data_IF_043472983484
#
_entry.id   IF_043472983484
#
_cell.length_a   1.000
_cell.length_b   1.000
_cell.length_c   1.000
_cell.angle_alpha   90.00
_cell.angle_beta   90.00
_cell.angle_gamma   90.00
#
_symmetry.space_group_name_H-M   'P 1'
#
loop_
_entity.id
_entity.type
_entity.pdbx_description
1 polymer ?
#
# COMPACT_ATOMS: atom_id res chain seq x y z
N UNK A 1 -8.33 -31.60 13.86
CA UNK A 1 -7.97 -30.47 13.50
C UNK A 1 -6.90 -29.47 13.63
N UNK A 2 -5.72 -29.59 13.96
CA UNK A 2 -4.99 -28.78 15.05
C UNK A 2 -5.53 -27.45 14.34
N UNK A 3 -5.27 -26.80 15.21
CA UNK A 3 -5.02 -25.17 15.65
C UNK A 3 -3.61 -24.69 15.50
N UNK A 4 -3.07 -24.79 14.00
CA UNK A 4 -1.02 -24.52 13.96
C UNK A 4 -1.41 -23.45 14.27
N UNK A 5 -0.91 -22.70 15.44
CA UNK A 5 0.30 -21.51 15.54
C UNK A 5 0.32 -20.51 14.58
N UNK A 6 -0.21 -19.32 14.86
CA UNK A 6 0.21 -18.26 14.05
C UNK A 6 1.26 -17.62 14.77
N UNK A 7 2.29 -17.13 13.52
CA UNK A 7 3.43 -16.82 13.43
C UNK A 7 3.70 -15.65 14.04
N UNK A 8 3.41 -15.14 15.02
CA UNK A 8 4.24 -14.09 15.40
C UNK A 8 3.68 -12.71 15.14
N UNK A 9 4.02 -11.91 16.06
CA UNK A 9 2.93 -10.55 16.36
C UNK A 9 3.47 -9.50 15.29
N UNK A 10 4.64 -9.56 14.25
CA UNK A 10 4.68 -8.33 13.28
C UNK A 10 3.90 -9.13 12.37
N UNK A 11 4.15 -9.99 11.71
CA UNK A 11 2.98 -10.57 10.98
C UNK A 11 1.69 -10.85 10.82
N UNK A 12 1.66 -10.98 12.35
CA UNK A 12 -0.30 -11.50 12.84
C UNK A 12 -0.39 -9.63 13.27
N UNK A 13 0.15 -8.54 13.61
CA UNK A 13 -0.48 -7.07 13.91
C UNK A 13 -0.62 -6.68 12.69
N UNK A 14 0.42 -6.90 11.73
CA UNK A 14 -0.22 -6.04 10.32
C UNK A 14 -1.37 -6.50 9.36
N UNK A 15 -1.32 -8.13 9.51
CA UNK A 15 -2.14 -9.00 9.04
C UNK A 15 -3.97 -8.72 9.47
N UNK A 16 -3.79 -8.61 11.24
CA UNK A 16 -4.70 -8.50 12.24
C UNK A 16 -5.40 -6.97 11.82
N UNK A 17 -4.74 -5.71 11.69
CA UNK A 17 -4.64 -4.85 11.31
C UNK A 17 -5.19 -4.19 10.12
N UNK A 18 -4.89 -5.09 8.79
CA UNK A 18 -5.25 -4.89 7.58
C UNK A 18 -7.12 -5.46 7.38
N UNK A 19 -7.93 -5.42 7.65
CA UNK A 19 -9.21 -5.98 7.67
C UNK A 19 -9.48 -6.87 6.26
N UNK A 20 -8.70 -6.59 5.35
CA UNK A 20 -8.87 -7.13 3.76
C UNK A 20 -7.45 -7.86 3.04
N UNK A 21 -7.50 -8.53 3.14
CA UNK A 21 -5.83 -9.36 1.96
C UNK A 21 -5.80 -8.74 1.23
N UNK A 22 -6.21 -9.13 0.31
CA UNK A 22 -6.03 -8.03 -1.30
C UNK A 22 -5.06 -6.88 -1.15
N UNK A 23 -5.87 -5.49 -0.33
CA UNK A 23 -4.66 -4.41 0.10
C UNK A 23 -3.60 -4.53 0.49
N UNK A 24 -3.64 -5.41 1.66
CA UNK A 24 -1.98 -5.61 2.32
C UNK A 24 -1.33 -6.66 1.27
N UNK A 25 -2.05 -7.32 0.94
CA UNK A 25 -0.83 -8.15 -0.21
C UNK A 25 -0.40 -7.42 -1.50
N UNK A 26 -1.05 -6.62 -2.05
CA UNK A 26 -0.60 -4.79 -2.85
C UNK A 26 -0.05 -4.40 -2.29
N UNK A 27 0.04 -3.68 -0.93
CA UNK A 27 0.90 -3.10 0.07
C UNK A 27 2.01 -3.66 0.11
N UNK A 28 2.33 -4.91 0.61
CA UNK A 28 3.46 -5.65 0.39
C UNK A 28 4.27 -6.18 -1.17
N UNK A 29 3.78 -6.49 -1.76
CA UNK A 29 4.40 -6.45 -2.90
C UNK A 29 5.20 -5.40 -3.65
N UNK A 30 4.05 -4.36 -3.30
CA UNK A 30 4.13 -2.94 -3.61
C UNK A 30 5.60 -2.47 -3.36
N UNK A 31 5.92 -2.64 -1.69
CA UNK A 31 7.15 -1.82 -1.28
C UNK A 31 8.12 -2.91 -0.78
N UNK A 32 8.16 -4.16 -1.72
CA UNK A 32 9.04 -5.07 -1.36
C UNK A 32 9.16 -5.50 0.19
N UNK A 33 7.78 -5.75 0.98
CA UNK A 33 7.87 -6.13 2.50
C UNK A 33 7.99 -7.38 2.62
N UNK A 34 8.99 -8.52 2.67
CA UNK A 34 8.86 -9.90 3.16
C UNK A 34 8.46 -10.46 4.33
N UNK A 35 7.19 -10.80 3.85
CA UNK A 35 5.98 -11.84 5.27
C UNK A 35 7.16 -12.59 6.02
N UNK A 36 8.35 -13.35 5.18
CA UNK A 36 8.31 -14.38 5.67
C UNK A 36 9.10 -14.94 6.77
N UNK A 37 9.75 -13.48 7.68
CA UNK A 37 10.57 -13.68 9.32
C UNK A 37 9.43 -13.65 10.08
N UNK A 38 8.82 -14.57 10.62
CA UNK A 38 8.07 -14.97 11.85
C UNK A 38 9.36 -14.36 13.00
N UNK A 39 9.25 -13.17 14.06
CA UNK A 39 10.04 -12.60 14.80
C UNK A 39 10.27 -13.70 15.45
N UNK A 40 11.05 -14.25 16.26
CA UNK A 40 11.44 -15.45 17.54
C UNK A 40 10.59 -14.56 18.52
N UNK A 41 9.90 -15.59 19.60
CA UNK A 41 9.04 -14.99 20.56
C UNK A 41 9.64 -14.80 21.73
N UNK A 42 10.69 -15.18 21.75
CA UNK A 42 11.32 -14.41 22.81
C UNK A 42 12.76 -13.21 22.93
N UNK A 43 12.23 -12.86 21.52
CA UNK A 43 13.30 -11.51 21.12
C UNK A 43 13.19 -10.18 21.69
N UNK A 44 13.54 -9.77 22.34
CA UNK A 44 13.36 -8.41 23.41
C UNK A 44 13.26 -7.23 21.73
N UNK A 45 12.08 -6.65 21.76
CA UNK A 45 11.74 -5.81 20.41
C UNK A 45 12.56 -4.52 21.51
N UNK A 46 13.54 -3.98 20.41
CA UNK A 46 14.28 -2.62 20.55
C UNK A 46 13.09 -1.37 20.70
N UNK A 47 13.32 -0.17 21.49
CA UNK A 47 12.99 0.58 21.31
C UNK A 47 12.27 1.05 19.77
N UNK A 48 13.78 1.11 18.72
CA UNK A 48 13.26 1.33 17.51
C UNK A 48 12.80 0.44 17.23
N UNK A 49 12.39 -0.69 16.83
CA UNK A 49 11.87 -1.98 16.29
C UNK A 49 9.79 -1.59 16.67
N UNK A 50 10.43 -1.21 17.71
CA UNK A 50 8.42 -0.56 18.43
C UNK A 50 8.27 0.23 17.25
N UNK A 51 8.95 1.58 17.25
CA UNK A 51 8.62 2.97 16.67
C UNK A 51 8.36 2.35 15.12
N UNK A 52 8.83 1.54 14.48
CA UNK A 52 9.13 1.55 13.07
C UNK A 52 8.45 0.37 13.14
N UNK A 53 7.66 -0.45 13.55
CA UNK A 53 6.39 -1.54 13.72
C UNK A 53 4.94 -0.48 13.72
N UNK A 54 5.43 0.66 14.66
CA UNK A 54 4.16 1.58 14.95
C UNK A 54 3.91 2.48 13.13
N UNK A 55 5.06 3.26 13.09
CA UNK A 55 5.10 4.09 12.18
C UNK A 55 4.78 3.04 10.36
N UNK A 56 4.86 1.47 10.76
CA UNK A 56 4.48 0.89 9.35
C UNK A 56 3.09 0.50 9.84
N UNK A 57 2.41 0.20 10.89
CA UNK A 57 1.16 -0.27 11.08
C UNK A 57 -0.09 0.98 10.46
N UNK A 58 0.77 2.59 11.16
CA UNK A 58 0.04 3.69 10.73
C UNK A 58 -0.37 3.81 9.06
N UNK A 59 0.88 3.33 8.14
CA UNK A 59 1.25 4.24 7.21
C UNK A 59 0.46 2.53 6.04
N UNK A 60 0.45 1.37 6.89
CA UNK A 60 -0.69 0.24 5.85
C UNK A 60 -2.09 0.95 6.18
N UNK A 61 -2.09 1.17 7.53
CA UNK A 61 -4.13 1.47 7.66
C UNK A 61 -4.15 2.58 6.41
N UNK A 62 -3.40 3.84 6.40
CA UNK A 62 -3.47 4.77 5.09
C UNK A 62 -3.44 4.28 3.64
N UNK A 63 -2.80 3.32 3.96
CA UNK A 63 -2.46 2.82 2.32
C UNK A 63 -3.87 2.22 2.06
N UNK A 64 -4.40 1.45 3.22
CA UNK A 64 -5.58 0.33 2.55
C UNK A 64 -7.23 1.35 2.54
N UNK A 65 -6.94 2.49 3.33
CA UNK A 65 -8.36 3.46 3.32
C UNK A 65 -8.42 4.39 1.54
N UNK A 66 -6.87 4.67 1.37
CA UNK A 66 -6.80 5.38 0.30
C UNK A 66 -7.18 4.26 -0.75
N UNK A 67 -6.67 3.04 -1.03
CA UNK A 67 -6.81 1.73 -1.81
C UNK A 67 -8.68 1.49 -1.58
N UNK A 68 -8.79 1.59 -1.26
CA UNK A 68 -10.72 1.33 -1.05
C UNK A 68 -11.87 2.87 -1.48
N UNK A 69 -11.15 3.63 -1.19
CA UNK A 69 -11.62 4.60 -1.66
C UNK A 69 -11.95 5.22 -3.16
N UNK A 70 -12.82 5.57 -3.42
CA UNK A 70 -13.46 6.10 -4.92
C UNK A 70 -12.31 7.51 -4.89
N UNK A 71 -11.60 7.69 -6.35
CA UNK A 71 -10.71 8.64 -6.91
C UNK A 71 -10.76 9.02 -8.46
N UNK A 72 -10.28 10.15 -8.88
CA UNK A 72 -10.01 10.55 -10.10
C UNK A 72 -8.58 11.09 -10.06
N UNK A 73 -8.16 10.99 -10.86
CA UNK A 73 -6.33 11.26 -11.50
C UNK A 73 -6.38 12.75 -10.52
N UNK A 74 -7.51 13.70 -10.68
CA UNK A 74 -7.45 14.86 -10.15
C UNK A 74 -7.12 14.82 -8.51
N UNK A 75 -8.03 13.76 -8.30
CA UNK A 75 -8.17 13.75 -6.26
C UNK A 75 -6.54 13.18 -6.14
N UNK A 76 -5.99 12.11 -6.59
CA UNK A 76 -4.90 11.49 -6.61
C UNK A 76 -3.78 12.80 -6.50
N UNK A 77 -3.65 13.91 -8.08
CA UNK A 77 -2.87 14.41 -7.95
C UNK A 77 -2.80 15.71 -7.12
N UNK A 78 -3.96 15.88 -6.28
CA UNK A 78 -4.24 17.06 -5.31
C UNK A 78 -3.84 16.62 -3.98
N UNK A 79 -4.18 14.62 -3.81
CA UNK A 79 -3.22 14.17 -2.16
C UNK A 79 -1.78 14.48 -2.41
N UNK A 80 -1.13 14.21 -3.05
CA UNK A 80 -0.26 14.19 -3.43
C UNK A 80 0.99 15.30 -3.80
N UNK A 81 -0.13 16.62 -4.17
CA UNK A 81 0.81 17.52 -4.48
C UNK A 81 1.61 17.84 -5.42
N UNK A 82 1.31 17.09 -6.86
CA UNK A 82 1.85 16.42 -8.04
C UNK A 82 0.98 16.93 -9.20
N UNK A 83 1.48 16.97 -10.29
CA UNK A 83 0.60 17.55 -11.41
C UNK A 83 -0.50 16.38 -12.40
N UNK A 84 -1.50 17.03 -12.41
CA UNK A 84 -2.24 15.62 -12.82
C UNK A 84 -2.05 14.90 -14.46
N UNK A 85 -1.26 16.04 -15.09
CA UNK A 85 -0.53 15.13 -16.49
C UNK A 85 0.70 14.14 -15.75
N UNK A 86 0.99 13.94 -14.62
CA UNK A 86 2.29 13.48 -13.97
C UNK A 86 1.49 11.60 -13.61
N UNK A 87 0.71 12.31 -12.65
CA UNK A 87 -0.27 10.89 -12.94
C UNK A 87 -0.76 10.09 -14.11
N UNK A 88 -1.47 11.25 -14.59
CA UNK A 88 -1.93 10.16 -16.48
C UNK A 88 -0.95 9.59 -16.57
N UNK A 89 -0.18 10.33 -16.92
CA UNK A 89 1.11 9.63 -17.62
C UNK A 89 1.78 8.17 -16.76
N UNK A 90 1.41 8.16 -15.56
CA UNK A 90 1.70 7.01 -14.97
C UNK A 90 0.70 5.99 -14.86
N UNK A 91 -0.77 6.46 -14.70
CA UNK A 91 -2.02 5.64 -14.88
C UNK A 91 -2.05 4.99 -15.97
N UNK A 92 -1.69 5.95 -17.60
CA UNK A 92 -1.16 5.23 -19.03
C UNK A 92 -0.04 3.87 -18.67
N UNK A 93 0.42 3.93 -17.86
CA UNK A 93 1.55 2.54 -17.66
C UNK A 93 1.11 1.61 -17.19
N UNK A 94 0.95 1.72 -16.03
CA UNK A 94 0.59 0.82 -14.90
C UNK A 94 -1.24 0.23 -15.02
N UNK A 95 -2.18 1.19 -15.96
CA UNK A 95 -3.76 0.57 -15.95
C UNK A 95 -3.92 1.31 -17.22
N UNK A 96 -3.15 0.65 -19.09
CA UNK A 96 -3.55 1.18 -20.04
C UNK A 96 -5.09 0.75 -20.42
N UNK A 97 -5.87 -0.40 -19.71
CA UNK A 97 -6.92 -0.45 -20.26
C UNK A 97 -7.94 0.70 -19.52
N UNK A 98 -7.47 1.91 -18.91
CA UNK A 98 -8.13 2.98 -18.22
C UNK A 98 -8.25 4.08 -19.44
N UNK A 99 -7.56 3.54 -20.41
CA UNK A 99 -7.32 4.41 -21.85
C UNK A 99 -7.61 4.73 -22.90
N UNK A 100 -8.70 5.37 -23.29
CA UNK A 100 -9.44 4.68 -24.71
C UNK A 100 -9.07 6.03 -25.90
N UNK A 101 -8.11 5.56 -26.64
CA UNK A 101 -7.43 7.10 -27.63
C UNK A 101 -6.56 7.83 -26.57
N UNK A 102 -5.88 7.53 -25.52
CA UNK A 102 -5.28 8.04 -24.60
C UNK A 102 -5.68 9.05 -23.94
N UNK A 103 -7.40 9.14 -23.95
CA UNK A 103 -8.04 9.48 -22.91
C UNK A 103 -7.98 8.99 -21.95
N UNK A 104 -8.30 9.26 -20.59
CA UNK A 104 -8.80 8.98 -19.33
C UNK A 104 -10.55 8.38 -19.11
N UNK A 105 -10.40 6.84 -19.60
CA UNK A 105 -11.83 6.76 -19.24
C UNK A 105 -12.51 5.68 -18.11
N UNK A 106 -12.72 6.26 -17.46
CA UNK A 106 -13.24 5.57 -15.97
C UNK A 106 -14.05 4.52 -16.68
N UNK A 107 -13.38 3.13 -15.99
CA UNK A 107 -14.88 2.26 -16.04
C UNK A 107 -16.11 2.17 -15.51
N UNK A 108 -16.55 2.27 -15.67
CA UNK A 108 -18.20 2.44 -14.88
C UNK A 108 -18.48 2.34 -13.85
N UNK A 109 -18.43 2.60 -12.56
CA UNK A 109 -18.76 2.06 -11.37
C UNK A 109 -17.87 1.94 -10.39
N UNK A 110 -16.81 2.37 -10.28
CA UNK A 110 -15.40 2.40 -9.43
C UNK A 110 -13.97 3.35 -9.74
N UNK A 111 -14.15 4.68 -9.75
CA UNK A 111 -12.79 5.21 -10.46
C UNK A 111 -11.86 5.26 -9.40
N UNK A 112 -10.67 4.26 -9.96
CA UNK A 112 -9.48 3.80 -9.40
C UNK A 112 -9.59 3.28 -8.01
N UNK A 113 -10.95 2.65 -7.88
CA UNK A 113 -11.06 2.04 -6.54
C UNK A 113 -10.01 0.71 -6.80
N UNK A 114 -9.36 0.14 -5.76
CA UNK A 114 -8.19 -0.93 -5.57
C UNK A 114 -6.85 -0.41 -6.62
N UNK A 115 -6.49 0.78 -6.11
CA UNK A 115 -5.60 1.20 -6.83
C UNK A 115 -4.75 2.39 -5.47
N UNK A 116 -3.86 2.12 -4.66
CA UNK A 116 -3.61 3.03 -4.11
C UNK A 116 -2.81 4.36 -4.67
N UNK A 117 -3.34 5.61 -4.24
CA UNK A 117 -2.51 6.98 -4.52
C UNK A 117 -0.87 6.79 -3.85
N UNK A 118 -0.19 6.23 -3.17
CA UNK A 118 0.77 5.88 -2.93
C UNK A 118 1.49 4.78 -4.03
N UNK A 119 0.81 3.94 -4.71
CA UNK A 119 1.34 3.16 -5.54
C UNK A 119 1.72 4.02 -7.00
N UNK A 120 0.46 5.00 -7.59
CA UNK A 120 1.23 6.27 -8.54
C UNK A 120 2.34 6.97 -7.81
N UNK A 121 2.42 7.31 -6.39
CA UNK A 121 3.61 8.07 -5.86
C UNK A 121 4.87 7.55 -5.78
N UNK A 122 4.57 6.35 -5.75
CA UNK A 122 6.17 5.05 -6.03
C UNK A 122 6.28 5.19 -7.23
N UNK A 123 5.92 5.06 -8.60
CA UNK A 123 6.48 5.19 -9.67
C UNK A 123 6.52 6.90 -10.05
N UNK A 124 6.51 7.42 -9.16
CA UNK A 124 6.52 9.25 -9.25
C UNK A 124 8.11 9.21 -8.41
N UNK A 125 8.77 8.20 -7.82
CA UNK A 125 9.81 8.74 -7.02
C UNK A 125 9.65 9.32 -5.67
N UNK A 126 8.35 8.82 -5.14
CA UNK A 126 8.17 9.37 -3.71
C UNK A 126 8.91 8.17 -2.60
N UNK A 127 9.23 8.79 -1.31
CA UNK A 127 10.68 7.84 -1.04
C UNK A 127 9.76 7.15 0.15
N UNK A 128 9.61 6.22 0.49
CA UNK A 128 9.31 5.21 1.52
C UNK A 128 10.42 4.46 2.18
N UNK A 129 11.62 4.73 2.74
CA UNK A 129 12.59 4.20 3.31
C UNK A 129 12.29 4.22 4.67
N UNK A 130 11.15 4.59 5.13
CA UNK A 130 11.24 4.32 6.34
C UNK A 130 10.40 2.79 6.74
N UNK A 131 9.75 2.49 5.85
CA UNK A 131 9.17 1.16 5.64
C UNK A 131 10.15 -0.52 5.40
N UNK A 132 11.51 0.17 5.29
CA UNK A 132 12.44 -0.54 5.25
C UNK A 132 13.17 -0.97 6.64
N UNK A 133 13.19 -1.90 7.49
CA UNK A 133 13.62 -2.37 8.80
C UNK A 133 15.08 -2.60 8.43
N UNK A 134 15.98 -2.02 8.54
CA UNK A 134 17.79 -2.88 8.61
C UNK A 134 18.36 -3.08 9.72
#
# INVERSE_FOLDING_TARGET
MENEKLPTRMGTVAYRTTGRHASFQRFCELFEINLEKPFDKDSRISAECSAHIFKFQIFAILYEQDYYRKKSPQEIAAFLGRKTDNVLGILQKIRPNYFINGVYTPKENHNLRYLSSFEVDKHLGGNYDFLSYK
#
